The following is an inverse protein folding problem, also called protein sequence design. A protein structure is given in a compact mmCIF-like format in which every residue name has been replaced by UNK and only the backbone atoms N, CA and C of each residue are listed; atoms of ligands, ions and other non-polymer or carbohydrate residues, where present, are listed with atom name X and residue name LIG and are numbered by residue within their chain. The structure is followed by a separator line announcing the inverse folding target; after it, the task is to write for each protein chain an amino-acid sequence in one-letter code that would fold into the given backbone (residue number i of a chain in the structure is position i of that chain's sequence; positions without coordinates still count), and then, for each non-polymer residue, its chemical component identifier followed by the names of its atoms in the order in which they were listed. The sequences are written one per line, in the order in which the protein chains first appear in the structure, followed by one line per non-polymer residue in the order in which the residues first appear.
data_IF_988799508827
#
_entry.id   IF_988799508827
#
_cell.length_a   1.000
_cell.length_b   1.000
_cell.length_c   1.000
_cell.angle_alpha   90.00
_cell.angle_beta   90.00
_cell.angle_gamma   90.00
#
_symmetry.space_group_name_H-M   'P 1'
#
loop_
_entity.id
_entity.type
_entity.pdbx_description
1 polymer ?
#
# COMPACT_ATOMS: atom_id res chain seq x y z
N UNK A 1 3.09 -41.00 -5.33
CA UNK A 1 3.19 -39.80 -5.73
C UNK A 1 1.62 -39.22 -6.04
N UNK A 2 1.78 -37.54 -5.66
CA UNK A 2 0.37 -36.54 -5.97
C UNK A 2 -0.08 -36.96 -7.57
N UNK A 3 -0.82 -37.08 -8.29
CA UNK A 3 -1.41 -36.69 -8.76
C UNK A 3 -1.06 -35.14 -9.33
N UNK A 4 -0.66 -34.75 -10.91
CA UNK A 4 -0.59 -33.40 -11.70
C UNK A 4 -1.66 -32.32 -10.86
N UNK A 5 -2.99 -32.95 -10.91
CA UNK A 5 -4.11 -32.32 -10.77
C UNK A 5 -4.44 -32.02 -8.73
N UNK A 6 -3.90 -32.82 -7.63
CA UNK A 6 -3.81 -32.48 -6.70
C UNK A 6 -1.96 -31.67 -6.39
N UNK A 7 -1.42 -31.60 -7.32
CA UNK A 7 -0.02 -30.62 -7.25
C UNK A 7 -0.32 -28.70 -7.45
N UNK A 8 -1.18 -29.36 -8.62
CA UNK A 8 -1.91 -28.05 -9.02
C UNK A 8 -2.60 -27.44 -8.13
N UNK A 9 -3.74 -27.99 -7.27
CA UNK A 9 -4.23 -27.25 -6.26
C UNK A 9 -3.44 -27.52 -5.32
N UNK A 10 -3.06 -27.88 -4.73
CA UNK A 10 -1.87 -27.69 -3.88
C UNK A 10 -1.06 -26.48 -3.92
N UNK A 11 -0.55 -26.16 -5.19
CA UNK A 11 -0.22 -24.82 -5.39
C UNK A 11 -0.99 -23.71 -5.43
N UNK A 12 -2.33 -23.60 -5.69
CA UNK A 12 -3.06 -23.00 -5.79
C UNK A 12 -3.39 -22.29 -4.13
N UNK A 13 -3.62 -23.53 -3.23
CA UNK A 13 -3.82 -23.34 -1.82
C UNK A 13 -2.83 -22.59 -0.92
N UNK A 14 -1.46 -22.71 -1.86
CA UNK A 14 -0.20 -22.07 -0.74
C UNK A 14 0.37 -20.91 -2.26
N UNK A 15 -0.94 -20.43 -3.11
CA UNK A 15 -0.47 -19.44 -3.69
C UNK A 15 -0.24 -17.62 -2.71
N UNK A 16 0.26 -17.20 -2.49
CA UNK A 16 0.27 -15.87 -1.79
C UNK A 16 -0.37 -14.81 -2.80
N UNK A 17 -1.29 -14.12 -2.52
CA UNK A 17 -2.04 -12.88 -2.93
C UNK A 17 -0.83 -12.11 -3.64
N UNK A 18 -1.03 -11.25 -4.25
CA UNK A 18 -0.56 -10.39 -4.94
C UNK A 18 0.26 -9.63 -4.05
N UNK A 19 -0.28 -9.02 -3.28
CA UNK A 19 0.12 -7.65 -1.53
C UNK A 19 0.98 -8.59 -0.94
N UNK A 20 1.12 -9.87 -0.67
CA UNK A 20 1.83 -10.94 0.12
C UNK A 20 2.88 -11.31 -0.64
N UNK A 21 3.06 -11.06 -2.16
CA UNK A 21 4.18 -11.61 -2.81
C UNK A 21 5.38 -10.43 -2.40
N UNK A 22 6.83 -10.90 -2.26
CA UNK A 22 8.10 -10.34 -2.42
C UNK A 22 7.51 -9.23 -3.80
N UNK A 23 8.26 -7.73 -3.08
CA UNK A 23 8.59 -6.85 -4.27
C UNK A 23 10.45 -6.85 -4.76
N UNK A 24 10.32 -7.66 -5.83
CA UNK A 24 11.45 -8.12 -6.28
C UNK A 24 11.95 -6.73 -6.63
N UNK A 25 13.28 -6.36 -6.41
CA UNK A 25 14.41 -5.52 -6.56
C UNK A 25 14.22 -4.05 -5.65
N UNK A 26 13.38 -4.21 -4.60
CA UNK A 26 13.29 -3.71 -3.68
C UNK A 26 13.67 -4.35 -2.54
N UNK A 27 14.52 -3.03 -1.80
CA UNK A 27 15.12 -3.66 -0.25
C UNK A 27 14.61 -2.66 0.84
N UNK A 28 14.61 -2.58 1.69
CA UNK A 28 14.68 -1.81 3.44
C UNK A 28 14.70 -0.55 3.20
N UNK A 29 15.90 -0.16 2.78
CA UNK A 29 15.81 1.40 2.31
C UNK A 29 14.75 2.09 1.75
N UNK A 30 14.15 0.96 0.87
CA UNK A 30 12.77 2.06 0.16
C UNK A 30 11.82 1.97 0.79
N UNK A 31 11.67 1.41 1.97
CA UNK A 31 10.72 1.78 3.30
C UNK A 31 11.03 2.74 3.91
N UNK A 32 10.02 3.59 4.22
CA UNK A 32 9.68 4.56 5.11
C UNK A 32 9.22 3.98 7.11
N UNK A 33 10.33 3.97 7.10
CA UNK A 33 10.65 2.69 9.00
C UNK A 33 9.94 3.90 9.84
N UNK A 34 9.54 5.33 10.10
CA UNK A 34 9.65 6.22 10.80
C UNK A 34 8.12 6.02 10.58
N UNK A 35 7.58 5.76 9.31
CA UNK A 35 5.50 6.06 9.32
C UNK A 35 5.17 4.56 9.86
N UNK A 36 6.45 3.24 9.87
CA UNK A 36 5.63 2.39 10.43
C UNK A 36 5.83 2.24 12.01
N UNK A 37 7.32 3.14 12.35
CA UNK A 37 7.10 2.95 14.01
C UNK A 37 5.81 3.89 14.01
N UNK A 38 5.51 5.00 13.83
CA UNK A 38 4.07 6.07 14.14
C UNK A 38 3.58 5.04 14.02
N UNK A 39 2.75 4.12 13.21
CA UNK A 39 1.72 3.18 13.22
C UNK A 39 1.76 2.22 14.00
N UNK A 40 2.98 1.71 14.69
CA UNK A 40 2.58 0.42 15.61
C UNK A 40 2.78 1.20 16.93
N UNK A 41 2.48 2.47 17.10
CA UNK A 41 2.87 3.34 18.74
C UNK A 41 1.21 3.56 18.71
N UNK A 42 0.02 3.63 16.92
CA UNK A 42 -1.08 3.81 17.22
C UNK A 42 -1.44 2.88 17.19
N UNK A 43 -1.15 1.73 16.78
CA UNK A 43 -1.82 0.33 16.75
C UNK A 43 -1.59 -0.91 17.69
N UNK A 44 -0.81 -0.78 18.94
CA UNK A 44 0.02 -1.62 19.95
C UNK A 44 0.16 -0.80 20.81
N UNK A 45 -0.61 -1.41 22.08
CA UNK A 45 0.21 -0.86 23.45
C UNK A 45 1.02 -0.57 23.80
N UNK A 46 1.79 0.50 24.60
CA UNK A 46 3.03 0.86 25.03
C UNK A 46 3.99 -0.40 25.52
N UNK A 47 3.47 -0.83 26.79
CA UNK A 47 3.93 -2.12 27.17
C UNK A 47 3.97 -3.43 26.37
N UNK A 48 3.14 -3.47 25.40
CA UNK A 48 3.74 -4.95 24.95
C UNK A 48 4.68 -4.69 23.33
N UNK A 49 4.36 -2.91 23.09
CA UNK A 49 5.90 -2.37 22.54
C UNK A 49 7.01 -2.07 22.99
N UNK A 50 7.40 -1.98 23.82
CA UNK A 50 8.39 -2.13 24.79
C UNK A 50 9.03 -3.04 25.19
N UNK A 51 8.54 -4.32 25.45
CA UNK A 51 9.04 -5.69 25.17
C UNK A 51 9.11 -6.53 24.15
N UNK A 52 8.78 -5.66 22.88
CA UNK A 52 9.02 -6.23 21.56
C UNK A 52 10.55 -6.23 21.07
N UNK A 53 11.80 -7.20 21.04
CA UNK A 53 12.79 -7.11 21.16
C UNK A 53 13.08 -7.42 19.67
N UNK A 54 12.16 -7.64 18.51
CA UNK A 54 12.54 -8.34 17.34
C UNK A 54 13.31 -7.21 16.56
N UNK A 55 14.07 -7.54 15.86
CA UNK A 55 14.39 -7.15 14.42
C UNK A 55 13.18 -6.28 13.71
N UNK A 56 13.84 -4.96 13.14
CA UNK A 56 13.08 -4.46 12.19
C UNK A 56 12.14 -5.19 10.97
N UNK A 57 13.15 -6.18 10.91
CA UNK A 57 12.61 -7.08 9.28
C UNK A 57 12.18 -8.22 9.96
N UNK A 58 12.05 -8.57 11.23
CA UNK A 58 11.14 -9.26 12.10
C UNK A 58 9.85 -8.40 12.36
N UNK A 59 9.74 -7.71 12.70
CA UNK A 59 8.63 -6.31 13.10
C UNK A 59 8.14 -6.82 11.59
N UNK A 60 8.44 -6.11 10.81
CA UNK A 60 7.64 -5.84 9.82
C UNK A 60 7.03 -7.01 8.55
N UNK A 61 7.64 -8.43 9.25
CA UNK A 61 7.27 -9.62 8.47
C UNK A 61 6.29 -10.21 9.12
N UNK A 62 5.95 -9.83 10.81
CA UNK A 62 5.06 -10.19 11.41
C UNK A 62 3.83 -9.57 10.97
N UNK A 63 3.39 -8.35 10.29
CA UNK A 63 2.80 -7.57 9.28
C UNK A 63 2.79 -8.31 8.27
N UNK A 64 3.21 -9.16 7.68
CA UNK A 64 3.25 -9.24 6.52
C UNK A 64 3.79 -8.57 5.80
N UNK A 65 4.59 -7.09 5.74
CA UNK A 65 5.10 -6.09 5.02
C UNK A 65 6.40 -6.60 4.71
N UNK A 66 7.14 -7.26 4.90
CA UNK A 66 8.61 -8.29 4.45
C UNK A 66 8.52 -9.45 4.10
N UNK A 67 9.18 -10.12 3.29
CA UNK A 67 9.52 -11.68 3.28
C UNK A 67 10.68 -11.92 3.34
N UNK A 68 10.77 -12.38 4.36
CA UNK A 68 11.83 -12.84 5.24
C UNK A 68 12.90 -14.40 4.50
N UNK A 69 12.04 -14.68 3.22
CA UNK A 69 13.16 -15.52 2.45
C UNK A 69 13.60 -14.70 1.59
N UNK A 70 12.69 -14.10 0.63
CA UNK A 70 13.72 -13.25 -0.14
C UNK A 70 14.46 -11.83 0.33
N UNK A 71 14.42 -11.46 1.56
CA UNK A 71 14.68 -10.68 2.28
C UNK A 71 14.92 -9.07 1.62
N UNK A 72 13.41 -9.35 1.31
CA UNK A 72 13.07 -8.15 0.74
C UNK A 72 11.61 -8.13 0.98
N UNK A 73 11.01 -5.99 1.08
CA UNK A 73 9.65 -5.85 1.50
C UNK A 73 8.55 -6.63 0.19
N UNK A 74 7.66 -6.68 0.75
CA UNK A 74 6.21 -7.00 0.11
C UNK A 74 5.97 -6.28 -0.76
N UNK A 75 4.81 -6.67 -2.16
CA UNK A 75 4.36 -5.09 -2.60
C UNK A 75 3.22 -4.50 -1.41
N UNK A 76 3.01 -5.25 -0.30
CA UNK A 76 2.07 -4.38 0.73
C UNK A 76 3.24 -3.36 0.96
N UNK A 77 4.39 -3.83 2.05
CA UNK A 77 5.27 -2.98 2.62
C UNK A 77 5.31 -1.79 1.52
N UNK A 78 6.03 -1.79 0.02
CA UNK A 78 5.96 -0.81 -0.53
C UNK A 78 4.68 0.22 -0.58
N UNK A 79 3.56 -0.42 -1.11
CA UNK A 79 2.23 -0.03 -1.58
C UNK A 79 1.79 1.19 0.00
N UNK A 80 2.17 0.53 1.54
CA UNK A 80 1.41 1.41 3.12
C UNK A 80 2.46 1.90 3.43
N UNK A 81 3.91 1.66 2.96
CA UNK A 81 4.75 2.82 3.65
C UNK A 81 6.23 2.73 3.00
N UNK A 82 5.96 2.60 1.18
CA UNK A 82 7.43 2.94 0.12
C UNK A 82 7.19 4.05 -0.05
N UNK A 83 8.57 4.82 -0.05
CA UNK A 83 9.02 5.99 -0.14
C UNK A 83 8.67 6.14 -1.82
N UNK A 84 8.76 5.66 -2.32
CA UNK A 84 8.33 5.53 -3.71
C UNK A 84 7.83 4.63 -4.53
N UNK A 85 6.07 4.34 -4.15
CA UNK A 85 5.43 2.79 -4.88
C UNK A 85 5.34 3.02 -6.43
N UNK A 86 5.31 4.14 -6.68
CA UNK A 86 5.24 4.07 -8.65
C UNK A 86 5.99 3.28 -9.01
N UNK A 87 7.69 3.56 -8.36
CA UNK A 87 8.65 2.89 -8.92
C UNK A 87 9.08 1.46 -9.50
N UNK A 88 7.94 0.58 -8.06
CA UNK A 88 7.85 -0.54 -8.09
C UNK A 88 6.36 -1.30 -8.63
N UNK A 89 5.31 -0.44 -8.65
CA UNK A 89 3.97 -0.74 -8.66
C UNK A 89 3.82 0.60 -9.67
N UNK A 90 3.82 0.74 -11.23
CA UNK A 90 3.53 1.31 -11.82
C UNK A 90 1.85 2.25 -12.11
N UNK A 91 0.92 1.64 -11.16
CA UNK A 91 -0.02 1.31 -10.95
C UNK A 91 -0.76 1.85 -9.36
N UNK A 92 -0.05 2.20 -8.49
CA UNK A 92 0.24 2.73 -6.92
C UNK A 92 -0.76 4.57 -7.11
N UNK A 93 -1.39 4.33 -7.78
CA UNK A 93 -2.09 6.12 -7.30
C UNK A 93 -3.74 6.03 -7.70
N UNK A 94 -4.33 7.29 -7.02
CA UNK A 94 -5.61 7.51 -7.32
C UNK A 94 -5.56 8.49 -8.09
N UNK A 95 -6.63 8.34 -9.14
CA UNK A 95 -6.92 9.49 -10.15
C UNK A 95 -8.27 9.93 -9.84
N UNK A 96 -8.19 11.50 -9.52
CA UNK A 96 -10.01 12.12 -9.92
C UNK A 96 -10.04 12.85 -11.25
N UNK A 97 -10.82 12.52 -12.00
CA UNK A 97 -11.39 12.79 -13.01
C UNK A 97 -12.71 13.40 -13.61
N UNK A 98 -13.10 15.00 -13.41
CA UNK A 98 -14.34 15.33 -13.65
C UNK A 98 -14.37 15.80 -15.19
N UNK A 99 -15.26 15.19 -15.54
CA UNK A 99 -16.03 15.52 -17.05
C UNK A 99 -16.75 17.07 -16.95
N UNK A 100 -16.73 17.50 -17.87
CA UNK A 100 -18.01 18.83 -18.44
C UNK A 100 -19.40 17.70 -19.05
N UNK A 101 -20.08 16.85 -18.47
CA UNK A 101 -20.81 16.01 -19.16
C UNK A 101 -21.25 15.17 -18.02
N UNK A 102 -21.98 14.03 -18.51
CA UNK A 102 -22.45 12.99 -18.15
C UNK A 102 -21.58 11.63 -18.65
N UNK A 103 -20.85 11.74 -20.07
CA UNK A 103 -20.45 10.46 -20.20
C UNK A 103 -18.65 10.78 -19.95
N UNK A 104 -18.00 9.85 -20.18
CA UNK A 104 -16.64 9.71 -19.99
C UNK A 104 -15.30 10.23 -21.28
N UNK A 105 -16.27 10.29 -22.25
CA UNK A 105 -15.60 10.86 -23.36
C UNK A 105 -15.85 12.64 -23.49
N UNK A 106 -16.72 13.22 -22.65
CA UNK A 106 -16.81 14.38 -22.48
C UNK A 106 -15.55 15.28 -22.24
N UNK A 107 -15.40 16.10 -22.03
CA UNK A 107 -14.24 17.47 -21.75
C UNK A 107 -14.10 16.91 -20.60
N UNK A 108 -12.87 16.90 -20.35
CA UNK A 108 -12.33 17.18 -19.08
C UNK A 108 -12.05 18.16 -18.40
N UNK A 109 -12.99 18.80 -17.13
CA UNK A 109 -13.07 19.92 -16.69
C UNK A 109 -12.05 19.98 -15.62
N UNK A 110 -11.54 18.37 -14.88
CA UNK A 110 -10.95 18.83 -14.07
C UNK A 110 -9.88 17.66 -13.62
N UNK A 111 -8.94 17.01 -13.52
CA UNK A 111 -8.01 15.97 -13.41
C UNK A 111 -7.31 16.50 -12.31
N UNK A 112 -7.20 14.90 -11.18
CA UNK A 112 -5.67 15.39 -9.89
C UNK A 112 -5.18 13.66 -9.80
N UNK A 113 -4.13 13.46 -9.76
CA UNK A 113 -3.24 12.46 -9.69
C UNK A 113 -3.13 12.53 -8.26
N UNK A 114 -3.55 11.24 -7.32
CA UNK A 114 -2.71 11.09 -6.10
C UNK A 114 -1.41 9.81 -6.15
N UNK A 115 -0.54 9.94 -5.14
CA UNK A 115 0.16 9.15 -5.50
C UNK A 115 1.17 9.29 -4.45
N UNK A 116 1.87 8.10 -3.88
CA UNK A 116 2.93 8.47 -3.00
C UNK A 116 2.95 7.12 -1.72
N UNK A 117 3.15 6.88 -0.43
CA UNK A 117 2.59 5.87 0.16
C UNK A 117 1.39 6.25 0.82
N UNK A 118 0.25 4.51 0.90
CA UNK A 118 -0.85 4.77 1.26
C UNK A 118 -1.39 5.86 2.20
N UNK A 119 -0.61 6.13 3.46
CA UNK A 119 -1.39 7.22 4.18
C UNK A 119 -1.30 8.66 3.95
N UNK A 120 -0.20 8.87 2.93
CA UNK A 120 -0.05 10.02 2.18
C UNK A 120 -1.23 10.49 1.13
N UNK A 121 -1.53 9.01 0.57
CA UNK A 121 -2.52 9.38 -0.49
C UNK A 121 -3.79 9.35 0.23
N UNK A 122 -4.46 8.70 1.14
CA UNK A 122 -5.47 8.99 1.86
C UNK A 122 -5.84 10.04 2.24
N UNK A 123 -4.82 10.81 2.97
CA UNK A 123 -4.62 12.07 3.68
C UNK A 123 -4.79 13.22 2.64
N UNK A 124 -4.22 13.42 1.65
CA UNK A 124 -4.32 14.22 0.44
C UNK A 124 -5.44 13.91 -0.54
N UNK A 125 -6.18 12.78 -0.60
CA UNK A 125 -7.69 12.57 -1.01
C UNK A 125 -8.39 13.27 -0.01
N UNK A 126 -8.48 12.79 1.42
CA UNK A 126 -9.49 13.52 2.30
C UNK A 126 -9.64 14.85 2.30
N UNK A 127 -8.09 15.69 1.90
CA UNK A 127 -8.19 17.27 1.63
C UNK A 127 -8.90 17.36 0.82
N UNK A 128 -8.17 16.98 -0.58
CA UNK A 128 -9.45 16.86 -1.61
C UNK A 128 -10.56 17.57 -1.57
N UNK A 129 -11.69 16.45 -1.15
CA UNK A 129 -12.72 16.05 -1.10
C UNK A 129 -13.13 16.93 -0.36
N UNK A 130 -12.71 17.66 0.66
CA UNK A 130 -13.08 18.42 1.71
C UNK A 130 -13.04 20.14 0.46
N UNK A 131 -12.20 20.34 -0.14
CA UNK A 131 -12.29 21.76 -0.74
C UNK A 131 -13.19 21.51 -2.27
N UNK A 132 -13.76 20.28 -2.82
CA UNK A 132 -14.02 20.01 -3.90
C UNK A 132 -15.64 20.40 -3.50
N UNK A 133 -15.79 19.10 -2.40
CA UNK A 133 -17.21 19.71 -2.15
C UNK A 133 -17.87 20.79 -1.31
N UNK A 134 -16.93 21.57 -0.72
CA UNK A 134 -17.12 22.89 -0.22
C UNK A 134 -17.57 24.14 -1.54
N UNK A 135 -16.57 23.71 -2.64
CA UNK A 135 -17.40 24.31 -4.43
C UNK A 135 -18.46 23.87 -4.56
N UNK A 136 -18.87 22.77 -4.30
CA UNK A 136 -20.20 21.98 -4.78
C UNK A 136 -22.07 22.34 -3.91
N UNK A 137 -21.43 23.06 -2.62
CA UNK A 137 -22.38 24.06 -2.51
C UNK A 137 -22.44 25.49 -2.38
N UNK A 138 -23.26 25.93 -3.25
CA UNK A 138 -23.53 27.48 -3.28
C UNK A 138 -24.13 28.15 -2.23
N UNK A 139 -23.97 29.08 -1.40
CA UNK A 139 -24.64 29.56 -0.42
C UNK A 139 -26.02 30.23 -1.58
#
# INVERSE_FOLDING_TARGET
MLSEEELRNELILKAKTFDAKPCFGSAIGDLNIDIFRSYLQHAIDEEILAENHRDIHQQLASLRLYDGVYNCPTNAGILLIGKNPLFFLPGAYVQYVRFNGKEMTDPVKSEKRFHGDLYTVLKDLNNFIKNVIIELTPH
#
